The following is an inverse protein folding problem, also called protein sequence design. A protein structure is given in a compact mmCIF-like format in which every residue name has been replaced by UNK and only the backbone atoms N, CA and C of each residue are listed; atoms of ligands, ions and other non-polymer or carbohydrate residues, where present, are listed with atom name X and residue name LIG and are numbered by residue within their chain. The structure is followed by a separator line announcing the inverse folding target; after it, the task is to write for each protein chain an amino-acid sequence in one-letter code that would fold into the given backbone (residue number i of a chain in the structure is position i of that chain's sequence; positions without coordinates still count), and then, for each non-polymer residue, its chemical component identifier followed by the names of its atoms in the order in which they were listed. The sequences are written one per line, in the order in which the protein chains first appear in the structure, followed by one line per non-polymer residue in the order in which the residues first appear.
data_IF_642916650162
#
_entry.id   IF_642916650162
#
_cell.length_a   1.000
_cell.length_b   1.000
_cell.length_c   1.000
_cell.angle_alpha   90.00
_cell.angle_beta   90.00
_cell.angle_gamma   90.00
#
_symmetry.space_group_name_H-M   'P 1'
#
loop_
_entity.id
_entity.type
_entity.pdbx_description
1 polymer ?
#
# COMPACT_ATOMS: atom_id res chain seq x y z
N UNK A 1 8.57 18.99 12.84
CA UNK A 1 7.50 19.44 11.41
C UNK A 1 5.84 18.71 12.17
N UNK A 2 4.63 19.63 12.36
CA UNK A 2 3.82 19.07 12.30
C UNK A 2 3.14 18.65 11.33
N UNK A 3 2.83 17.10 11.00
CA UNK A 3 2.56 16.51 10.21
C UNK A 3 0.91 16.87 9.56
N UNK A 4 0.83 16.93 8.06
CA UNK A 4 -0.41 17.25 7.56
C UNK A 4 -0.85 16.17 7.37
N UNK A 5 -2.58 15.80 7.39
CA UNK A 5 -3.77 14.91 7.00
C UNK A 5 -3.49 14.77 6.01
N UNK A 6 -4.05 13.65 4.75
CA UNK A 6 -4.00 13.07 3.70
C UNK A 6 -5.32 14.32 3.03
N UNK A 7 -6.38 14.82 3.75
CA UNK A 7 -7.46 14.96 3.53
C UNK A 7 -7.49 16.51 3.62
N UNK A 8 -6.52 17.07 4.67
CA UNK A 8 -5.82 18.74 4.87
C UNK A 8 -5.33 18.51 3.90
N UNK A 9 -4.41 18.16 3.13
CA UNK A 9 -3.51 18.43 2.28
C UNK A 9 -4.00 18.45 0.74
N UNK A 10 -5.26 17.35 0.65
CA UNK A 10 -6.13 17.73 -0.37
C UNK A 10 -6.47 18.53 -0.62
N UNK A 11 -7.32 19.53 0.59
CA UNK A 11 -8.03 20.71 0.53
C UNK A 11 -6.98 21.60 0.40
N UNK A 12 -6.23 21.72 0.60
CA UNK A 12 -5.42 22.85 0.08
C UNK A 12 -4.46 22.68 -0.92
N UNK A 13 -4.90 21.41 -1.33
CA UNK A 13 -4.11 21.21 -3.19
C UNK A 13 -4.98 21.87 -4.02
N UNK A 14 -6.40 20.98 -3.57
CA UNK A 14 -8.03 21.81 -4.24
C UNK A 14 -7.74 23.25 -4.41
N UNK A 15 -7.87 23.93 -3.31
CA UNK A 15 -8.00 25.67 -3.28
C UNK A 15 -7.06 26.04 -4.14
N UNK A 16 -5.42 25.56 -4.01
CA UNK A 16 -4.61 26.24 -4.74
C UNK A 16 -4.85 25.89 -6.08
N UNK A 17 -5.11 24.99 -6.43
CA UNK A 17 -5.67 24.76 -7.99
C UNK A 17 -6.64 25.33 -8.59
N UNK A 18 -7.47 25.82 -7.87
CA UNK A 18 -8.52 26.58 -8.23
C UNK A 18 -8.14 27.79 -8.26
N UNK A 19 -7.51 28.53 -7.78
CA UNK A 19 -6.56 29.61 -7.32
C UNK A 19 -5.80 30.21 -8.70
N UNK A 20 -5.03 29.11 -9.65
CA UNK A 20 -4.67 29.22 -10.24
C UNK A 20 -5.43 28.96 -11.86
N UNK A 21 -6.53 28.88 -11.52
CA UNK A 21 -7.06 28.62 -12.78
C UNK A 21 -7.75 27.38 -13.11
N UNK A 22 -7.46 26.37 -12.64
CA UNK A 22 -7.62 24.92 -12.96
C UNK A 22 -9.25 24.51 -12.81
N UNK A 23 -9.58 24.02 -13.82
CA UNK A 23 -11.21 23.61 -13.92
C UNK A 23 -11.22 21.96 -13.28
N UNK A 24 -11.98 21.67 -12.67
CA UNK A 24 -11.94 20.66 -11.27
C UNK A 24 -13.29 19.74 -12.11
N UNK A 25 -13.07 18.70 -12.55
CA UNK A 25 -14.36 17.77 -12.57
C UNK A 25 -14.35 16.60 -11.23
N UNK A 26 -15.56 16.83 -10.52
CA UNK A 26 -15.62 15.77 -9.69
C UNK A 26 -16.68 14.76 -9.46
N UNK A 27 -16.55 13.81 -9.34
CA UNK A 27 -17.18 12.78 -9.74
C UNK A 27 -17.41 12.28 -10.72
N UNK A 28 -16.48 12.38 -11.52
CA UNK A 28 -16.36 11.83 -12.88
C UNK A 28 -15.04 10.96 -13.04
N UNK A 29 -15.39 9.87 -13.01
CA UNK A 29 -14.37 8.62 -13.43
C UNK A 29 -13.60 8.69 -14.85
N UNK A 30 -12.52 8.91 -15.26
CA UNK A 30 -11.94 8.66 -16.07
C UNK A 30 -11.81 6.94 -16.79
N UNK A 31 -12.42 6.66 -17.97
CA UNK A 31 -12.49 5.08 -18.48
C UNK A 31 -11.64 4.90 -18.99
N UNK A 32 -10.71 5.77 -19.90
CA UNK A 32 -10.00 5.39 -20.95
C UNK A 32 -8.92 6.91 -21.42
N UNK A 33 -8.26 6.36 -22.45
CA UNK A 33 -7.25 7.79 -23.18
C UNK A 33 -7.30 7.56 -24.47
N UNK A 34 -7.64 8.13 -25.26
CA UNK A 34 -7.65 7.99 -26.95
C UNK A 34 -6.07 8.68 -27.24
N UNK A 35 -4.69 7.68 -27.19
CA UNK A 35 -3.32 7.95 -27.32
C UNK A 35 -3.23 8.02 -28.96
N UNK A 36 -3.51 7.55 -29.88
CA UNK A 36 -3.46 7.25 -31.49
C UNK A 36 -2.90 8.58 -32.08
N UNK A 37 -3.58 9.70 -31.32
CA UNK A 37 -3.16 11.08 -31.89
C UNK A 37 -3.17 12.04 -31.50
N UNK A 38 -2.78 13.11 -31.75
CA UNK A 38 -2.82 14.29 -30.40
C UNK A 38 -3.64 15.26 -31.47
N UNK A 39 -4.52 15.67 -30.36
CA UNK A 39 -4.21 15.73 -29.07
C UNK A 39 -4.74 14.46 -28.92
N UNK A 40 -4.60 14.48 -27.50
CA UNK A 40 -5.06 12.89 -26.63
C UNK A 40 -6.63 13.65 -26.11
N UNK A 41 -6.81 12.27 -25.79
CA UNK A 41 -8.42 12.73 -25.57
C UNK A 41 -8.54 11.52 -24.50
N UNK A 42 -9.28 12.37 -23.01
CA UNK A 42 -9.51 11.19 -22.04
C UNK A 42 -11.26 11.50 -22.46
N UNK A 43 -11.82 10.11 -21.84
CA UNK A 43 -12.69 9.74 -21.84
C UNK A 43 -13.15 9.06 -20.67
N UNK A 44 -14.52 9.76 -20.22
CA UNK A 44 -15.24 9.76 -19.13
C UNK A 44 -16.48 8.61 -18.86
N UNK A 45 -17.03 8.52 -17.91
CA UNK A 45 -18.04 7.14 -17.78
C UNK A 45 -19.51 8.08 -18.28
N UNK A 46 -19.75 9.14 -18.25
CA UNK A 46 -20.90 9.62 -19.16
C UNK A 46 -20.98 9.93 -20.59
N UNK A 47 -19.40 9.43 -21.22
CA UNK A 47 -19.28 9.58 -22.45
C UNK A 47 -18.77 10.72 -23.28
N UNK A 48 -18.45 11.88 -22.18
CA UNK A 48 -17.78 12.86 -22.56
C UNK A 48 -16.75 12.82 -22.81
N UNK A 49 -15.36 13.58 -23.42
CA UNK A 49 -14.53 13.45 -24.25
C UNK A 49 -13.62 15.05 -23.74
N UNK A 50 -12.52 14.91 -23.55
CA UNK A 50 -11.61 16.26 -23.05
C UNK A 50 -10.29 16.31 -23.53
N UNK A 51 -10.18 16.59 -24.75
CA UNK A 51 -8.89 17.19 -25.46
C UNK A 51 -7.64 17.45 -24.60
N UNK A 52 -6.48 17.13 -24.83
CA UNK A 52 -5.41 17.37 -23.72
C UNK A 52 -4.35 17.24 -24.81
N UNK A 53 -3.35 18.34 -24.74
CA UNK A 53 -1.67 18.37 -24.98
C UNK A 53 -1.16 17.05 -24.46
N UNK A 54 -0.89 17.53 -23.39
CA UNK A 54 -0.26 16.25 -22.35
C UNK A 54 -1.21 15.85 -21.07
N UNK A 55 -1.02 14.99 -20.68
CA UNK A 55 -1.78 13.86 -19.21
C UNK A 55 -1.04 13.96 -18.19
N UNK A 56 -1.21 13.80 -17.33
CA UNK A 56 -0.36 13.88 -15.81
C UNK A 56 -1.66 11.98 -15.39
N UNK A 57 -0.63 11.64 -15.12
CA UNK A 57 -1.63 10.09 -14.52
C UNK A 57 -0.53 10.06 -12.93
N UNK A 58 -1.81 10.38 -12.49
CA UNK A 58 -2.05 10.34 -10.69
C UNK A 58 -2.96 9.80 -10.03
N UNK A 59 -3.40 8.50 -10.69
CA UNK A 59 -4.68 7.89 -10.14
C UNK A 59 -4.29 7.02 -9.24
N UNK A 60 -3.14 6.98 -8.31
CA UNK A 60 -2.45 6.16 -6.99
C UNK A 60 -2.82 4.37 -7.53
N UNK A 61 -3.01 3.72 -6.44
CA UNK A 61 -3.07 2.38 -6.52
C UNK A 61 -3.77 1.91 -5.41
N UNK A 62 -4.52 0.77 -4.97
CA UNK A 62 -5.32 -0.07 -4.31
C UNK A 62 -4.55 -0.66 -3.26
N UNK A 63 -4.42 -0.40 -1.82
CA UNK A 63 -3.91 -1.48 -1.11
C UNK A 63 -4.57 -2.82 -1.00
N UNK A 64 -3.55 -4.15 -1.62
CA UNK A 64 -4.08 -5.42 -0.87
C UNK A 64 -4.72 -5.59 -0.20
N UNK A 65 -5.72 -6.24 0.07
CA UNK A 65 -6.32 -6.66 1.49
C UNK A 65 -6.22 -7.99 2.13
N UNK A 66 -6.02 -7.69 2.79
CA UNK A 66 -6.03 -9.58 3.62
C UNK A 66 -7.55 -10.23 3.84
N UNK A 67 -7.02 -11.99 3.23
CA UNK A 67 -8.65 -12.64 2.78
C UNK A 67 -9.28 -12.89 3.65
N UNK A 68 -9.35 -12.13 4.77
CA UNK A 68 -10.02 -12.18 5.85
C UNK A 68 -11.66 -11.68 6.31
N UNK A 69 -12.61 -12.33 6.26
CA UNK A 69 -14.02 -11.91 6.86
C UNK A 69 -14.93 -10.81 7.39
N UNK A 70 -13.81 -10.38 8.57
CA UNK A 70 -14.22 -9.29 9.60
C UNK A 70 -13.31 -8.42 9.28
N UNK A 71 -12.44 -8.63 8.18
CA UNK A 71 -11.23 -7.33 8.04
C UNK A 71 -11.67 -5.86 8.26
N UNK A 72 -12.89 -5.39 7.06
CA UNK A 72 -13.61 -4.32 7.32
C UNK A 72 -14.05 -3.84 8.54
N UNK A 73 -13.90 -4.61 9.21
CA UNK A 73 -14.39 -4.04 11.01
C UNK A 73 -13.07 -2.56 11.21
N UNK A 74 -12.18 -3.72 11.37
CA UNK A 74 -10.66 -3.29 11.54
C UNK A 74 -10.24 -2.63 10.90
N UNK A 75 -10.50 -1.75 9.91
CA UNK A 75 -9.75 -1.01 9.03
C UNK A 75 -9.63 0.39 9.82
N UNK A 76 -8.97 0.69 9.57
CA UNK A 76 -8.57 2.46 10.41
C UNK A 76 -9.12 2.03 12.23
N UNK A 77 -9.56 0.99 12.90
CA UNK A 77 -9.72 0.03 14.28
C UNK A 77 -8.61 -0.41 14.81
N UNK A 78 -7.23 -0.82 14.11
CA UNK A 78 -6.27 -1.36 14.61
C UNK A 78 -5.83 -2.08 13.43
N UNK A 79 -6.60 -2.12 12.30
CA UNK A 79 -5.57 -2.55 11.06
C UNK A 79 -5.55 -1.47 9.89
N UNK A 80 -4.13 -1.36 9.40
CA UNK A 80 -3.26 -0.33 8.74
C UNK A 80 -3.14 -0.43 7.48
N UNK A 81 -2.90 0.16 6.48
CA UNK A 81 -1.71 -0.05 5.09
C UNK A 81 -0.72 0.88 5.37
N UNK A 82 -0.38 1.81 5.93
CA UNK A 82 0.47 2.42 5.89
C UNK A 82 0.92 2.37 7.50
N UNK A 83 2.56 2.74 7.71
CA UNK A 83 3.04 2.96 8.72
C UNK A 83 3.92 4.35 9.05
N UNK A 84 3.64 5.39 9.26
CA UNK A 84 3.24 6.53 9.51
C UNK A 84 3.48 7.32 10.92
N UNK A 85 4.38 8.43 10.68
CA UNK A 85 4.29 8.97 12.45
C UNK A 85 3.46 8.76 13.66
N UNK A 86 2.04 8.84 12.72
CA UNK A 86 0.76 8.82 13.67
C UNK A 86 0.28 7.32 14.08
N UNK A 87 0.58 6.24 13.20
CA UNK A 87 0.00 5.32 14.04
C UNK A 87 1.46 4.74 14.46
N UNK A 88 2.70 4.95 14.30
CA UNK A 88 3.52 4.48 15.39
C UNK A 88 3.13 5.30 16.96
N UNK A 89 2.96 6.55 17.10
CA UNK A 89 2.75 6.76 17.78
C UNK A 89 1.15 5.62 18.83
N UNK A 90 0.31 5.94 18.04
CA UNK A 90 -1.05 4.68 18.33
C UNK A 90 -0.99 3.64 19.16
N UNK A 91 0.07 2.85 18.79
CA UNK A 91 0.98 1.47 19.36
C UNK A 91 2.06 1.94 20.23
N UNK A 92 2.60 2.79 20.38
CA UNK A 92 3.87 2.95 20.87
C UNK A 92 4.16 2.01 22.74
N UNK A 93 4.85 1.04 22.93
CA UNK A 93 5.17 0.56 23.51
C UNK A 93 4.29 -1.02 23.58
N UNK A 94 3.35 -1.15 22.84
CA UNK A 94 2.74 -2.43 22.32
C UNK A 94 3.68 -3.66 21.34
N UNK A 95 3.28 -4.26 21.28
CA UNK A 95 3.26 -5.52 20.40
C UNK A 95 2.51 -4.96 18.91
N UNK A 96 2.89 -5.00 18.10
CA UNK A 96 2.88 -4.73 16.50
C UNK A 96 2.92 -6.11 15.63
N UNK A 97 2.22 -6.25 14.83
CA UNK A 97 2.00 -7.27 13.58
C UNK A 97 2.36 -6.24 12.58
N UNK A 98 2.96 -7.14 11.52
CA UNK A 98 3.25 -6.91 10.15
C UNK A 98 3.08 -7.86 8.95
N UNK A 99 1.94 -7.95 7.73
CA UNK A 99 2.16 -8.69 7.11
C UNK A 99 2.55 -8.34 5.59
N UNK A 100 3.55 -8.67 5.39
CA UNK A 100 4.07 -8.70 4.34
C UNK A 100 5.69 -8.99 3.97
N UNK A 101 6.27 -9.66 2.73
CA UNK A 101 7.68 -9.73 3.02
C UNK A 101 9.17 -8.90 1.87
N UNK A 102 7.92 -7.82 1.74
CA UNK A 102 9.08 -6.61 0.81
C UNK A 102 9.17 -5.41 1.45
N UNK A 103 9.98 -4.38 0.59
CA UNK A 103 10.61 -3.11 1.14
C UNK A 103 9.68 -2.18 2.07
N UNK A 104 8.32 -2.61 1.70
CA UNK A 104 7.12 -1.93 2.23
C UNK A 104 7.72 -2.14 3.59
N UNK A 105 7.16 -3.50 3.89
CA UNK A 105 6.80 -4.39 5.27
C UNK A 105 8.58 -3.98 5.98
N UNK A 106 9.71 -4.25 5.20
CA UNK A 106 10.83 -4.05 6.12
C UNK A 106 11.10 -2.50 6.61
N UNK A 107 10.84 -2.02 5.79
CA UNK A 107 11.00 -0.13 6.27
C UNK A 107 9.71 0.09 7.12
N UNK A 108 8.65 -0.66 7.26
CA UNK A 108 7.62 -0.48 8.30
C UNK A 108 8.50 -1.01 9.74
N UNK A 109 8.58 -1.99 9.45
CA UNK A 109 8.89 -3.07 10.69
C UNK A 109 10.23 -2.20 11.36
N UNK A 110 11.23 -1.50 10.62
CA UNK A 110 12.53 -1.17 10.99
C UNK A 110 11.81 0.43 11.67
N UNK A 111 10.90 1.10 10.98
CA UNK A 111 10.28 2.13 11.45
C UNK A 111 9.36 2.26 12.71
N UNK A 112 8.51 1.08 13.00
CA UNK A 112 7.87 1.11 14.03
C UNK A 112 8.52 0.13 15.31
N UNK A 113 9.91 -0.66 15.16
CA UNK A 113 10.72 -0.97 16.13
C UNK A 113 11.02 0.26 16.98
N UNK A 114 11.35 1.70 16.70
CA UNK A 114 11.83 2.27 17.54
C UNK A 114 10.88 2.96 18.82
N UNK A 115 9.19 2.62 18.16
CA UNK A 115 8.70 3.07 19.51
C UNK A 115 8.39 1.78 19.92
N UNK A 116 7.32 0.70 19.02
CA UNK A 116 6.94 -0.71 19.71
C UNK A 116 7.84 -1.46 20.43
N UNK A 117 7.12 -1.91 21.27
CA UNK A 117 8.07 -2.98 22.28
C UNK A 117 7.98 -4.03 21.35
N UNK A 118 7.58 -4.92 20.55
CA UNK A 118 7.76 -5.68 19.76
C UNK A 118 7.38 -5.59 18.18
N UNK A 119 7.52 -5.78 16.99
CA UNK A 119 7.27 -6.02 15.70
C UNK A 119 7.80 -7.50 15.55
N UNK A 120 6.30 -8.00 15.15
CA UNK A 120 5.94 -9.27 14.66
C UNK A 120 6.16 -9.17 12.95
N UNK A 121 7.01 -9.46 11.81
CA UNK A 121 6.96 -9.54 11.33
C UNK A 121 6.68 -10.99 10.01
N UNK A 122 5.22 -10.95 9.89
CA UNK A 122 4.59 -12.29 8.74
C UNK A 122 5.04 -12.37 7.79
N UNK A 123 5.38 -13.86 7.33
CA UNK A 123 5.52 -14.22 5.37
C UNK A 123 5.23 -15.21 5.28
N UNK A 124 4.61 -15.40 4.23
CA UNK A 124 4.31 -16.87 3.50
C UNK A 124 5.56 -17.41 3.21
N UNK A 125 6.45 -16.72 2.76
CA UNK A 125 7.79 -17.42 2.07
C UNK A 125 8.54 -17.87 3.03
N UNK A 126 9.33 -18.63 2.86
CA UNK A 126 10.87 -19.14 4.00
C UNK A 126 11.63 -17.94 4.50
N UNK A 127 11.65 -16.85 3.29
CA UNK A 127 13.14 -16.37 3.27
C UNK A 127 12.17 -15.06 3.12
N UNK A 128 12.85 -14.02 3.38
CA UNK A 128 12.73 -12.38 2.66
C UNK A 128 13.86 -11.98 1.56
N UNK A 129 14.83 -13.07 0.75
CA UNK A 129 15.52 -12.55 0.33
C UNK A 129 15.01 -12.12 -1.08
N UNK A 130 14.17 -12.75 -1.49
CA UNK A 130 13.60 -13.25 -3.03
C UNK A 130 12.76 -11.30 -3.34
N UNK A 131 12.72 -10.72 -2.09
CA UNK A 131 11.57 -9.67 -2.16
C UNK A 131 11.88 -8.71 -1.56
N UNK A 132 12.67 -8.80 -0.46
CA UNK A 132 13.71 -7.63 0.21
C UNK A 132 14.84 -7.38 0.35
N UNK A 133 15.42 -5.98 0.07
CA UNK A 133 16.58 -5.67 0.15
C UNK A 133 17.53 -6.24 1.05
N UNK A 134 18.60 -6.54 1.00
CA UNK A 134 19.50 -6.70 1.82
C UNK A 134 19.90 -5.76 2.86
N UNK A 135 19.64 -4.61 3.12
CA UNK A 135 19.90 -3.54 3.38
C UNK A 135 18.79 -3.38 4.68
N UNK A 136 17.60 -3.99 3.93
CA UNK A 136 16.34 -4.18 5.13
C UNK A 136 16.47 -5.12 6.38
N UNK A 137 16.80 -6.42 5.33
CA UNK A 137 17.13 -7.66 6.20
C UNK A 137 17.87 -7.70 6.67
N UNK A 138 18.97 -6.74 6.96
CA UNK A 138 20.33 -6.67 7.84
C UNK A 138 19.93 -5.88 9.14
N UNK A 139 18.78 -4.91 8.69
CA UNK A 139 18.43 -4.35 9.98
C UNK A 139 17.34 -5.00 10.59
N UNK A 140 16.57 -5.82 9.98
CA UNK A 140 15.06 -6.75 11.22
C UNK A 140 16.25 -7.26 11.65
N UNK A 141 17.45 -8.52 10.95
CA UNK A 141 18.20 -9.29 12.04
C UNK A 141 18.69 -8.54 13.14
N UNK A 142 19.36 -7.72 12.97
CA UNK A 142 20.26 -6.48 13.89
C UNK A 142 19.56 -6.16 15.15
N UNK A 143 18.33 -5.81 14.72
CA UNK A 143 16.90 -5.19 15.81
C UNK A 143 16.25 -6.18 16.75
N UNK A 144 16.31 -6.12 17.92
CA UNK A 144 16.46 -7.07 19.03
C UNK A 144 15.49 -7.67 19.53
N UNK A 145 14.07 -6.28 18.79
CA UNK A 145 12.59 -6.48 19.28
C UNK A 145 11.98 -6.17 17.95
N UNK A 146 12.45 -6.74 16.76
CA UNK A 146 12.05 -7.57 15.60
C UNK A 146 11.85 -8.65 15.48
N UNK A 147 10.56 -9.56 15.41
CA UNK A 147 10.68 -10.96 15.55
C UNK A 147 10.24 -11.40 14.00
N UNK A 148 11.13 -12.20 13.09
CA UNK A 148 10.59 -12.92 11.83
C UNK A 148 10.01 -13.97 11.63
N UNK A 149 8.94 -14.07 11.77
CA UNK A 149 7.84 -15.31 11.39
C UNK A 149 7.63 -15.74 9.79
N UNK A 150 8.67 -17.12 9.18
CA UNK A 150 8.29 -17.57 8.02
C UNK A 150 7.22 -18.44 8.19
N UNK A 151 7.01 -18.44 6.36
CA UNK A 151 5.78 -20.03 6.44
C UNK A 151 4.26 -19.01 7.30
N UNK A 152 4.05 -18.12 7.03
CA UNK A 152 3.29 -17.68 8.43
C UNK A 152 2.05 -16.93 8.04
N UNK A 153 0.82 -17.00 7.96
CA UNK A 153 -0.05 -16.36 7.55
C UNK A 153 -1.30 -15.93 8.95
N UNK A 154 -1.59 -14.61 8.57
CA UNK A 154 -3.05 -14.56 9.86
C UNK A 154 -4.14 -15.08 9.32
N UNK A 155 -4.96 -15.66 9.95
CA UNK A 155 -5.94 -16.32 9.73
C UNK A 155 -7.38 -15.80 10.50
N UNK A 156 -7.15 -14.60 11.34
CA UNK A 156 -7.90 -14.75 12.19
C UNK A 156 -7.94 -13.01 12.62
N UNK A 157 -8.70 -12.24 13.07
CA UNK A 157 -8.80 -11.34 13.47
C UNK A 157 -9.83 -11.05 14.70
N UNK A 158 -9.91 -10.50 16.05
CA UNK A 158 -10.62 -10.38 17.03
C UNK A 158 -10.62 -9.27 18.08
N UNK A 159 -12.12 -8.84 18.36
CA UNK A 159 -12.24 -7.37 19.21
C UNK A 159 -13.46 -6.99 18.98
N UNK A 160 -13.97 -5.91 19.84
CA UNK A 160 -14.89 -5.04 19.89
C UNK A 160 -15.19 -4.07 19.27
N UNK A 161 -14.53 -3.09 19.39
CA UNK A 161 -15.02 -2.14 18.81
C UNK A 161 -13.45 -1.41 17.88
N UNK A 162 -12.74 -2.21 18.80
CA UNK A 162 -11.04 -2.30 17.22
C UNK A 162 -10.56 -3.46 17.57
N UNK A 163 -8.82 -3.86 16.83
CA UNK A 163 -8.94 -4.71 17.16
C UNK A 163 -7.83 -4.82 18.40
N UNK A 164 -7.99 -6.17 19.03
CA UNK A 164 -7.79 -6.69 20.14
C UNK A 164 -6.91 -7.66 20.35
N UNK A 165 -7.31 -8.99 19.05
CA UNK A 165 -6.18 -10.25 19.47
C UNK A 165 -6.09 -10.23 17.64
N UNK A 166 -4.83 -11.14 17.33
CA UNK A 166 -4.25 -11.69 16.17
C UNK A 166 -3.82 -13.08 16.16
N UNK A 167 -4.63 -13.94 15.18
CA UNK A 167 -4.41 -15.35 15.06
C UNK A 167 -3.67 -15.61 13.64
N UNK A 168 -2.75 -16.24 13.83
CA UNK A 168 -1.84 -16.93 12.98
C UNK A 168 -1.64 -17.99 13.26
N UNK A 169 -1.24 -18.70 11.37
CA UNK A 169 -0.89 -19.54 11.19
C UNK A 169 0.45 -19.97 11.07
N UNK A 170 1.30 -20.74 11.16
CA UNK A 170 2.64 -21.74 10.53
C UNK A 170 2.11 -22.59 9.25
N UNK A 171 2.49 -22.10 7.96
CA UNK A 171 2.06 -23.55 7.36
C UNK A 171 2.44 -24.75 6.95
N UNK A 172 3.83 -25.15 7.48
CA UNK A 172 5.01 -25.88 7.70
C UNK A 172 4.96 -26.94 8.48
N UNK A 173 3.79 -26.35 9.96
CA UNK A 173 4.12 -27.02 10.96
C UNK A 173 2.31 -27.22 11.68
N UNK A 174 1.83 -26.54 11.10
CA UNK A 174 0.52 -26.28 11.20
C UNK A 174 -0.37 -25.14 12.59
N UNK A 175 0.99 -25.19 13.14
CA UNK A 175 1.24 -24.80 14.84
C UNK A 175 -0.57 -23.25 14.60
N UNK A 176 -1.23 -22.90 14.97
CA UNK A 176 -2.04 -21.75 15.81
C UNK A 176 -1.33 -21.49 16.40
N UNK A 177 -1.49 -19.89 16.36
CA UNK A 177 -1.17 -19.15 17.92
C UNK A 177 -2.13 -18.05 18.15
N UNK A 178 -2.26 -17.18 18.70
CA UNK A 178 -3.64 -16.39 19.19
C UNK A 178 -2.96 -15.26 20.20
N UNK A 179 -2.58 -14.21 19.42
CA UNK A 179 -1.49 -12.86 20.59
C UNK A 179 -2.37 -11.65 20.34
N UNK A 180 -2.56 -11.26 22.04
CA UNK A 180 -3.10 -10.03 21.81
C UNK A 180 -2.49 -9.06 21.35
N UNK A 181 -2.64 -8.53 19.89
CA UNK A 181 -2.12 -7.41 19.40
C UNK A 181 -3.08 -6.19 19.15
N UNK A 182 -2.93 -5.02 19.36
CA UNK A 182 -4.32 -4.30 18.38
C UNK A 182 -3.75 -3.50 17.90
N UNK A 183 -2.72 -3.71 16.99
CA UNK A 183 -2.15 -3.04 15.20
C UNK A 183 -1.85 -3.91 14.55
N UNK A 184 -1.89 -4.23 13.63
CA UNK A 184 -1.89 -5.03 12.09
C UNK A 184 -1.78 -3.98 11.04
N UNK A 185 -0.25 -4.25 10.90
CA UNK A 185 0.34 -3.45 9.32
C UNK A 185 0.04 -4.09 8.29
N UNK A 186 -0.65 -4.41 7.22
CA UNK A 186 -0.55 -5.13 6.09
C UNK A 186 0.04 -4.50 5.02
N UNK A 187 1.26 -4.92 4.42
CA UNK A 187 2.26 -4.25 3.62
C UNK A 187 2.42 -5.37 2.27
N UNK A 188 1.13 -6.01 2.34
CA UNK A 188 1.11 -7.18 1.11
C UNK A 188 0.95 -6.47 -0.15
N UNK A 189 1.32 -5.15 -0.61
CA UNK A 189 1.57 -4.75 -2.07
C UNK A 189 0.01 -4.17 -2.27
N UNK A 190 0.45 -3.31 -3.24
CA UNK A 190 -0.98 -2.80 -4.25
C UNK A 190 -1.21 -3.24 -5.51
N UNK A 191 -2.19 -2.36 -5.74
CA UNK A 191 -2.96 -2.95 -7.41
C UNK A 191 -2.92 -1.37 -8.07
N UNK A 192 -2.29 -0.70 -9.10
CA UNK A 192 -2.41 0.40 -9.46
C UNK A 192 -3.67 0.69 -10.34
N UNK A 193 -3.99 1.53 -9.86
CA UNK A 193 -5.24 2.29 -10.72
C UNK A 193 -4.95 2.59 -12.63
N UNK A 194 -4.25 1.57 -12.83
CA UNK A 194 -3.61 2.08 -14.09
C UNK A 194 -4.83 1.31 -15.56
N UNK A 195 -5.73 0.25 -15.39
CA UNK A 195 -6.28 -0.43 -16.22
C UNK A 195 -6.53 0.44 -17.19
N UNK A 196 -7.48 1.19 -17.01
CA UNK A 196 -8.41 2.10 -18.28
C UNK A 196 -7.26 2.99 -19.30
N UNK A 197 -5.69 3.24 -18.72
CA UNK A 197 -4.51 3.20 -19.70
C UNK A 197 -4.37 1.57 -21.04
N UNK A 198 -5.13 0.72 -20.88
CA UNK A 198 -4.55 -0.06 -21.48
C UNK A 198 -4.85 0.34 -23.32
N UNK A 199 -3.49 0.20 -24.22
CA UNK A 199 -3.15 0.53 -25.33
C UNK A 199 -2.47 1.70 -25.28
N UNK A 200 -2.19 2.73 -24.31
CA UNK A 200 -1.66 4.06 -23.94
C UNK A 200 -0.36 3.63 -23.60
N UNK A 201 0.15 2.49 -22.77
CA UNK A 201 1.57 2.58 -22.08
C UNK A 201 1.32 1.30 -21.57
N UNK A 202 2.77 0.59 -21.20
CA UNK A 202 3.20 -0.07 -21.55
C UNK A 202 3.27 -0.54 -20.23
N UNK A 203 3.03 -1.57 -19.47
CA UNK A 203 3.16 -2.16 -17.86
C UNK A 203 3.28 -3.52 -17.83
N UNK A 204 3.89 -3.42 -16.17
CA UNK A 204 4.71 -4.79 -16.21
C UNK A 204 3.58 -6.32 -15.79
N UNK A 205 3.77 -6.78 -15.50
CA UNK A 205 2.81 -8.12 -14.93
C UNK A 205 1.93 -7.90 -14.07
N UNK A 206 2.13 -6.83 -12.73
CA UNK A 206 1.67 -6.33 -12.29
C UNK A 206 0.56 -5.06 -12.28
N UNK A 207 0.77 -4.45 -13.48
CA UNK A 207 -0.36 -3.25 -14.00
C UNK A 207 0.74 -2.18 -13.81
N UNK A 208 1.62 -2.25 -13.20
CA UNK A 208 2.36 -0.92 -13.26
C UNK A 208 3.24 -0.16 -14.45
N UNK A 209 2.89 0.91 -14.62
CA UNK A 209 3.49 1.38 -16.11
C UNK A 209 5.15 1.81 -15.88
N UNK A 210 5.59 0.61 -16.84
CA UNK A 210 7.21 0.68 -17.00
C UNK A 210 7.98 2.73 -17.17
N UNK A 211 8.69 2.51 -16.92
CA UNK A 211 9.48 4.08 -16.96
C UNK A 211 10.56 3.69 -17.03
N UNK A 212 11.40 4.89 -18.16
CA UNK A 212 12.93 4.87 -17.85
C UNK A 212 13.68 3.76 -18.50
N UNK A 213 14.39 2.85 -17.37
CA UNK A 213 15.30 1.68 -17.87
C UNK A 213 14.37 0.63 -17.75
N UNK A 214 12.90 0.25 -17.00
CA UNK A 214 12.04 -0.55 -17.44
C UNK A 214 11.81 -0.74 -18.72
N UNK A 215 11.75 0.09 -19.51
CA UNK A 215 11.16 -0.01 -20.91
C UNK A 215 12.49 -0.49 -22.12
N UNK A 216 11.84 -1.62 -22.62
CA UNK A 216 12.77 -2.52 -23.87
C UNK A 216 12.64 -1.81 -25.09
N UNK A 217 13.26 -1.95 -25.89
CA UNK A 217 13.09 -1.19 -27.07
C UNK A 217 11.99 -1.21 -28.18
N UNK A 218 11.84 -2.65 -27.50
CA UNK A 218 9.83 -2.52 -28.45
C UNK A 218 8.93 -2.31 -27.65
N UNK A 219 9.10 -1.76 -26.36
CA UNK A 219 8.08 -0.48 -25.53
C UNK A 219 8.24 0.63 -26.29
N UNK A 220 9.24 0.75 -27.14
CA UNK A 220 9.31 2.26 -27.57
C UNK A 220 8.87 2.21 -29.33
N UNK A 221 8.52 1.62 -29.61
CA UNK A 221 8.53 1.01 -31.18
C UNK A 221 6.80 1.16 -31.20
#
# INVERSE_FOLDING_TARGET
PTGISGSELAGNAYTQAQKFGAQMLIASDAKGLACDRRPYALKFDDGEKVPARTVVIATGAQYRRLSLENLSRFEGAGVYYVATHLESQLCAQEEVVIVGGGNSAGQAAVFLAQTARRVYVLVRSDSLAESMSRYLIRRIEESPNIELRTNTEVIGLSGSDHLEAVEWRNDKTGKVEQHEIGALFSMTGAVPNSAWLEGCVTCDGAGFIKTGSDLSKEDLE
#
